data_IF_728841173617
#
_entry.id   IF_728841173617
#
_cell.length_a   1.000
_cell.length_b   1.000
_cell.length_c   1.000
_cell.angle_alpha   90.00
_cell.angle_beta   90.00
_cell.angle_gamma   90.00
#
_symmetry.space_group_name_H-M   'P 1'
#
loop_
_entity.id
_entity.type
_entity.pdbx_description
1 polymer ?
#
# COMPACT_ATOMS: atom_id res chain seq x y z
N UNK A 1 23.14 9.77 6.99
CA UNK A 1 22.75 9.52 8.14
C UNK A 1 20.67 10.70 8.94
N UNK A 2 20.35 9.78 9.21
CA UNK A 2 19.21 10.41 9.81
C UNK A 2 19.46 10.57 11.23
N UNK A 3 18.71 12.34 11.59
CA UNK A 3 18.58 12.89 12.74
C UNK A 3 17.97 12.59 13.41
N UNK A 4 18.27 11.84 14.57
CA UNK A 4 17.28 10.87 15.83
C UNK A 4 16.27 11.95 16.84
N UNK A 5 16.17 13.22 16.05
CA UNK A 5 15.26 14.35 16.57
C UNK A 5 14.36 14.98 15.43
N UNK A 6 14.15 14.42 14.85
CA UNK A 6 13.57 14.78 13.74
C UNK A 6 11.97 13.99 13.27
N UNK A 7 10.96 13.93 13.40
CA UNK A 7 9.61 13.04 13.12
C UNK A 7 10.18 12.57 10.95
N UNK A 8 10.24 11.74 10.93
CA UNK A 8 10.45 11.44 9.46
C UNK A 8 9.50 10.59 9.11
N UNK A 9 9.05 10.84 7.77
CA UNK A 9 8.00 9.81 6.78
C UNK A 9 8.68 9.48 5.52
N UNK A 10 8.51 8.47 5.26
CA UNK A 10 9.16 7.75 4.11
C UNK A 10 7.92 6.98 3.34
N UNK A 11 7.17 7.80 2.04
CA UNK A 11 6.41 6.48 1.39
C UNK A 11 6.74 5.91 -0.20
N UNK A 12 6.84 5.17 0.12
CA UNK A 12 7.22 3.88 -1.00
C UNK A 12 6.22 3.91 -1.87
N UNK A 13 5.71 4.26 -2.88
CA UNK A 13 4.75 4.19 -4.02
C UNK A 13 5.41 3.28 -5.06
N UNK A 14 4.41 2.19 -5.73
CA UNK A 14 4.30 0.90 -6.26
C UNK A 14 5.97 0.34 -6.07
N UNK A 15 5.69 -0.05 -4.73
CA UNK A 15 7.04 -1.31 -4.46
C UNK A 15 7.47 -2.48 -5.08
N UNK A 16 6.54 -2.59 -5.88
CA UNK A 16 6.57 -3.62 -6.98
C UNK A 16 7.66 -3.53 -8.15
N UNK A 17 7.74 -2.44 -8.46
CA UNK A 17 9.21 -2.13 -9.25
C UNK A 17 10.50 -1.71 -8.77
N UNK A 18 10.54 -2.35 -6.86
CA UNK A 18 11.96 -2.91 -6.88
C UNK A 18 11.80 -4.72 -6.28
N UNK A 19 10.81 -4.79 -5.96
CA UNK A 19 10.59 -6.43 -5.91
C UNK A 19 10.17 -6.98 -6.93
N UNK A 20 9.74 -6.59 -8.44
CA UNK A 20 9.18 -7.69 -9.37
C UNK A 20 10.15 -8.12 -10.01
N UNK A 21 9.64 -8.54 -11.50
CA UNK A 21 10.17 -9.23 -12.50
C UNK A 21 11.35 -8.73 -12.88
N UNK A 22 12.14 -7.34 -12.71
CA UNK A 22 13.32 -6.76 -13.20
C UNK A 22 13.78 -6.63 -11.57
N UNK A 23 14.02 -7.31 -10.44
CA UNK A 23 14.54 -6.59 -9.31
C UNK A 23 16.15 -6.31 -9.02
N UNK A 24 15.64 -4.89 -8.41
CA UNK A 24 16.96 -4.49 -8.03
C UNK A 24 17.73 -5.11 -6.05
N UNK A 25 18.15 -6.25 -6.18
CA UNK A 25 18.21 -6.75 -4.85
C UNK A 25 18.81 -6.39 -3.72
N UNK A 26 19.50 -5.13 -4.07
CA UNK A 26 20.56 -4.24 -3.15
C UNK A 26 19.47 -2.69 -2.51
N UNK A 27 18.15 -2.21 -3.85
CA UNK A 27 17.03 -1.91 -3.34
C UNK A 27 16.22 -2.24 -2.55
N UNK A 28 16.12 -3.61 -2.98
CA UNK A 28 15.00 -4.27 -2.02
C UNK A 28 15.73 -4.85 -0.59
N UNK A 29 16.63 -4.80 -0.35
CA UNK A 29 17.33 -5.12 0.73
C UNK A 29 17.30 -3.90 1.10
N UNK A 30 17.85 -2.44 0.93
CA UNK A 30 17.59 -1.33 1.43
C UNK A 30 16.15 -1.13 1.93
N UNK A 31 15.40 -1.14 1.13
CA UNK A 31 13.79 -1.09 1.25
C UNK A 31 13.54 -1.95 2.73
N UNK A 32 13.57 -2.87 2.60
CA UNK A 32 13.28 -4.14 3.74
C UNK A 32 13.95 -3.39 5.01
N UNK A 33 14.91 -3.53 4.87
CA UNK A 33 16.02 -3.18 6.16
C UNK A 33 15.47 -1.27 7.03
N UNK A 34 14.90 -0.72 5.80
CA UNK A 34 14.70 0.65 6.00
C UNK A 34 13.04 0.91 6.94
N UNK A 35 12.09 -0.05 6.31
CA UNK A 35 10.82 -0.64 6.90
C UNK A 35 11.14 -0.85 8.70
N UNK A 36 11.89 -1.91 8.70
CA UNK A 36 12.25 -2.72 10.16
C UNK A 36 12.95 -1.56 10.96
N UNK A 37 13.91 -0.22 10.50
CA UNK A 37 14.10 0.34 11.45
C UNK A 37 14.13 1.66 11.77
N UNK A 38 12.85 1.99 10.65
CA UNK A 38 12.72 3.79 10.56
C UNK A 38 12.01 4.11 12.10
N UNK A 39 11.04 3.25 12.11
CA UNK A 39 10.38 3.15 13.93
C UNK A 39 11.36 3.51 14.91
N UNK A 40 12.44 2.87 15.05
CA UNK A 40 13.72 3.14 16.26
C UNK A 40 14.53 4.42 16.15
N UNK A 41 14.40 5.17 14.39
CA UNK A 41 14.80 6.08 14.27
C UNK A 41 13.53 7.76 14.47
N UNK A 42 12.24 7.30 15.21
CA UNK A 42 11.62 8.03 15.26
C UNK A 42 10.77 8.60 13.58
N UNK A 43 10.85 7.47 12.78
CA UNK A 43 10.31 7.42 11.52
C UNK A 43 8.62 6.76 11.21
N UNK A 44 7.69 6.99 10.27
CA UNK A 44 6.56 5.96 9.98
C UNK A 44 7.13 5.51 7.91
N UNK A 45 7.28 4.78 8.09
CA UNK A 45 7.53 3.96 6.35
C UNK A 45 5.72 3.58 6.34
N UNK A 46 5.56 4.34 5.02
CA UNK A 46 4.34 4.15 3.98
C UNK A 46 4.95 3.13 2.73
N UNK A 47 4.44 1.62 2.78
CA UNK A 47 4.22 1.32 1.53
C UNK A 47 3.20 0.88 0.19
N UNK A 48 3.29 0.99 -1.14
CA UNK A 48 2.03 0.93 -1.65
C UNK A 48 2.46 0.01 -2.89
N UNK A 49 1.41 -1.17 -3.11
CA UNK A 49 2.05 -2.07 -4.04
C UNK A 49 0.56 -2.28 -4.93
N UNK A 50 0.19 -2.94 -6.01
CA UNK A 50 -0.78 -2.55 -7.06
C UNK A 50 -1.37 -4.64 -6.52
N UNK A 51 0.19 -5.19 -6.46
CA UNK A 51 0.07 -7.02 -6.83
C UNK A 51 1.04 -7.16 -5.99
N UNK A 52 0.01 -8.11 -5.20
CA UNK A 52 0.98 -8.77 -4.15
C UNK A 52 1.71 -10.53 -4.60
N UNK A 53 1.79 -10.70 -5.91
CA UNK A 53 2.11 -11.23 -6.80
C UNK A 53 3.57 -10.98 -6.78
N UNK A 54 3.55 -9.43 -7.35
CA UNK A 54 4.94 -9.02 -7.88
C UNK A 54 5.76 -8.81 -6.40
N UNK A 55 5.45 -8.28 -5.22
CA UNK A 55 5.56 -8.41 -3.91
C UNK A 55 6.47 -9.67 -3.61
N UNK A 56 5.99 -10.90 -4.26
CA UNK A 56 6.43 -11.87 -3.56
C UNK A 56 7.15 -12.71 -4.98
N UNK A 57 7.70 -11.81 -5.65
CA UNK A 57 8.57 -12.88 -6.90
C UNK A 57 9.90 -12.65 -6.34
N UNK A 58 10.72 -12.26 -6.02
CA UNK A 58 11.86 -11.71 -5.65
C UNK A 58 12.46 -13.01 -4.55
N UNK A 59 13.58 -13.49 -4.68
CA UNK A 59 13.83 -14.32 -3.77
C UNK A 59 12.99 -15.38 -2.91
N UNK A 60 11.87 -15.80 -3.72
CA UNK A 60 10.75 -16.37 -2.80
C UNK A 60 9.87 -15.58 -1.92
N UNK A 61 9.68 -14.27 -2.00
CA UNK A 61 8.57 -13.44 -1.84
C UNK A 61 9.40 -13.46 -0.29
N UNK A 62 10.73 -13.41 0.62
CA UNK A 62 11.50 -12.92 1.35
C UNK A 62 11.36 -11.46 1.78
N UNK A 63 11.78 -10.65 0.84
CA UNK A 63 11.49 -9.43 1.02
C UNK A 63 10.35 -9.19 1.24
N UNK A 64 9.30 -9.34 0.09
CA UNK A 64 7.73 -8.94 0.17
C UNK A 64 7.44 -8.99 2.08
N UNK A 65 7.49 -10.55 2.15
CA UNK A 65 7.33 -10.99 3.01
C UNK A 65 7.99 -10.09 4.33
N UNK A 66 8.95 -9.92 4.37
CA UNK A 66 9.96 -9.27 5.49
C UNK A 66 8.98 -7.82 5.42
N UNK A 67 8.84 -6.77 4.51
CA UNK A 67 7.84 -5.96 4.60
C UNK A 67 6.87 -5.55 5.26
N UNK A 68 5.54 -7.08 5.16
CA UNK A 68 4.45 -6.87 5.32
C UNK A 68 4.62 -7.28 6.86
N UNK A 69 5.45 -8.14 6.87
CA UNK A 69 5.35 -8.33 8.68
C UNK A 69 5.83 -7.21 9.45
N UNK A 70 6.93 -6.33 8.50
CA UNK A 70 6.88 -5.01 9.52
C UNK A 70 5.89 -4.05 9.81
N UNK A 71 5.03 -3.92 8.68
CA UNK A 71 3.51 -3.43 8.05
C UNK A 71 3.03 -3.95 9.19
N UNK A 72 2.18 -2.95 10.70
CA UNK A 72 1.45 -3.34 11.34
C UNK A 72 0.29 -3.06 11.09
N UNK A 73 -0.38 -2.04 9.85
CA UNK A 73 -1.10 -1.39 9.71
C UNK A 73 -1.30 -2.02 8.19
N UNK A 74 -2.46 -2.19 7.60
CA UNK A 74 -2.29 -3.05 6.32
C UNK A 74 -3.82 -2.46 5.73
N UNK A 75 -3.99 -1.99 4.80
CA UNK A 75 -5.33 -1.59 3.98
C UNK A 75 -5.42 -1.80 2.74
N UNK A 76 -6.05 -3.07 2.66
CA UNK A 76 -6.16 -3.84 1.45
C UNK A 76 -7.80 -3.27 0.72
N UNK A 77 -7.48 -3.05 -0.64
CA UNK A 77 -8.28 -2.30 -1.26
C UNK A 77 -9.02 -3.47 -2.54
N UNK A 78 -9.88 -3.00 -3.40
CA UNK A 78 -10.11 -4.87 -4.38
C UNK A 78 -8.98 -5.08 -4.92
N UNK A 79 -9.62 -6.55 -5.18
CA UNK A 79 -8.43 -6.68 -5.84
C UNK A 79 -9.33 -8.12 -6.60
N UNK A 80 -8.65 -8.34 -7.73
CA UNK A 80 -9.46 -9.89 -8.44
C UNK A 80 -9.04 -10.97 -7.46
N UNK A 81 -10.08 -12.02 -7.92
CA UNK A 81 -10.09 -13.29 -7.24
C UNK A 81 -9.05 -13.87 -6.93
N UNK A 82 -7.77 -14.23 -7.87
CA UNK A 82 -6.38 -14.82 -7.94
C UNK A 82 -5.53 -14.18 -6.36
N UNK A 83 -5.20 -13.09 -6.81
CA UNK A 83 -4.69 -11.89 -5.73
C UNK A 83 -5.29 -11.98 -4.40
N UNK A 84 -6.64 -11.79 -4.25
CA UNK A 84 -7.30 -12.20 -3.26
C UNK A 84 -7.10 -13.45 -2.04
N UNK A 85 -6.99 -14.44 -3.21
CA UNK A 85 -6.76 -15.56 -2.86
C UNK A 85 -5.08 -15.99 -2.32
N UNK A 86 -4.50 -15.19 -2.59
CA UNK A 86 -2.78 -15.40 -2.69
C UNK A 86 -2.36 -14.26 -1.13
N UNK A 87 -3.42 -13.41 -0.85
CA UNK A 87 -3.48 -12.67 0.11
C UNK A 87 -4.20 -13.25 1.19
N UNK A 88 -5.33 -13.53 0.99
CA UNK A 88 -5.72 -14.74 1.67
C UNK A 88 -4.92 -15.47 2.75
N UNK A 89 -3.56 -16.37 1.73
CA UNK A 89 -3.04 -16.89 2.50
C UNK A 89 -1.74 -16.27 3.32
N UNK A 90 -1.24 -15.28 2.67
CA UNK A 90 -0.51 -14.74 3.18
C UNK A 90 -0.74 -13.83 4.61
N UNK A 91 -1.88 -13.22 4.51
CA UNK A 91 -2.62 -12.80 5.64
C UNK A 91 -3.37 -13.64 7.11
N UNK A 92 -3.61 -14.67 6.58
CA UNK A 92 -4.17 -15.17 7.11
C UNK A 92 -5.89 -14.77 7.24
N UNK A 93 -6.84 -14.43 6.26
CA UNK A 93 -7.74 -14.04 5.92
C UNK A 93 -8.96 -15.24 6.00
N UNK A 94 -10.01 -15.05 6.65
CA UNK A 94 -11.18 -15.78 6.13
C UNK A 94 -11.75 -15.79 5.09
N UNK A 95 -12.58 -16.82 4.54
CA UNK A 95 -13.13 -16.81 2.87
C UNK A 95 -13.80 -15.73 2.91
N UNK A 96 -14.77 -15.15 3.97
CA UNK A 96 -15.75 -13.97 4.43
C UNK A 96 -15.21 -12.47 4.08
N UNK A 97 -13.80 -12.52 4.55
CA UNK A 97 -12.99 -11.71 4.20
C UNK A 97 -12.33 -11.45 2.65
N UNK A 98 -12.53 -12.67 2.59
CA UNK A 98 -11.45 -12.64 1.31
C UNK A 98 -12.94 -12.44 -0.10
N UNK A 99 -13.77 -13.28 0.27
CA UNK A 99 -15.09 -12.35 -0.70
C UNK A 99 -15.70 -10.93 -0.79
N UNK A 100 -15.31 -10.49 0.16
CA UNK A 100 -15.47 -8.95 0.60
C UNK A 100 -14.48 -8.50 -0.12
N UNK A 101 -13.01 -8.69 -0.18
CA UNK A 101 -11.99 -7.47 -0.84
C UNK A 101 -12.45 -7.46 -2.27
N UNK A 102 -13.20 -9.05 -2.66
CA UNK A 102 -13.54 -9.02 -4.56
C UNK A 102 -14.60 -7.61 -4.84
N UNK A 103 -15.18 -7.39 -4.07
CA UNK A 103 -16.59 -6.41 -3.98
C UNK A 103 -16.13 -5.58 -3.61
N UNK A 104 -15.18 -4.82 -2.69
CA UNK A 104 -15.12 -3.19 -2.82
C UNK A 104 -15.26 -2.52 -3.57
N UNK A 105 -15.59 -1.67 -3.24
CA UNK A 105 -16.04 -0.29 -4.33
C UNK A 105 -14.59 0.57 -4.20
N UNK A 106 -14.93 1.57 -4.89
CA UNK A 106 -13.70 2.76 -4.77
C UNK A 106 -13.76 3.24 -3.29
N UNK A 107 -12.74 3.66 -3.22
CA UNK A 107 -13.18 4.05 -1.49
C UNK A 107 -12.79 3.12 -0.22
N UNK A 108 -13.46 1.86 -0.74
CA UNK A 108 -13.70 0.71 -0.17
C UNK A 108 -12.11 -0.20 0.54
N UNK A 109 -12.51 -0.72 1.76
CA UNK A 109 -11.35 -1.46 1.84
C UNK A 109 -11.06 -1.73 3.10
N UNK A 110 -10.32 -2.94 3.72
CA UNK A 110 -9.99 -3.83 4.34
C UNK A 110 -9.02 -3.35 5.44
N UNK A 111 -9.15 -2.70 6.50
CA UNK A 111 -7.94 -2.49 7.25
C UNK A 111 -7.69 -3.07 8.31
N UNK A 112 -6.78 -3.59 8.16
CA UNK A 112 -5.65 -4.94 9.57
C UNK A 112 -4.85 -4.02 10.02
N UNK A 113 -5.09 -4.39 11.47
CA UNK A 113 -4.34 -4.19 12.66
C UNK A 113 -4.26 -4.89 13.53
N UNK A 114 -2.77 -5.57 13.52
CA UNK A 114 -2.82 -6.54 14.26
C UNK A 114 -3.41 -7.95 13.73
N UNK A 115 -3.81 -8.21 14.79
CA UNK A 115 -5.42 -9.51 14.72
C UNK A 115 -6.46 -8.90 14.14
N UNK A 116 -6.87 -7.22 14.20
CA UNK A 116 -8.12 -6.92 14.00
C UNK A 116 -8.22 -6.53 12.86
N UNK A 117 -9.50 -7.09 12.15
CA UNK A 117 -9.79 -6.92 10.65
C UNK A 117 -11.35 -5.91 10.86
N UNK A 118 -11.42 -4.89 10.15
CA UNK A 118 -12.22 -3.99 9.89
C UNK A 118 -12.81 -3.51 8.44
N UNK A 119 -14.02 -3.89 7.91
CA UNK A 119 -13.97 -3.01 6.42
C UNK A 119 -14.56 -1.70 6.57
N UNK A 120 -14.14 -1.09 5.84
CA UNK A 120 -14.01 0.43 6.06
C UNK A 120 -14.35 0.98 4.37
N UNK A 121 -14.68 2.40 4.81
CA UNK A 121 -15.10 2.94 3.56
C UNK A 121 -14.48 4.45 3.68
N UNK A 122 -14.09 4.55 2.76
CA UNK A 122 -13.07 6.45 2.74
C UNK A 122 -13.80 7.22 2.23
N UNK A 123 -14.24 8.65 2.96
CA UNK A 123 -15.53 9.49 2.23
C UNK A 123 -14.35 10.59 2.54
N UNK A 124 -14.05 11.42 0.99
CA UNK A 124 -13.32 12.64 0.51
C UNK A 124 -14.40 13.59 0.65
N UNK A 125 -14.17 15.11 1.37
CA UNK A 125 -14.54 15.96 1.26
C UNK A 125 -14.67 16.56 -0.31
N UNK A 126 -15.57 17.36 -1.07
CA UNK A 126 -15.24 17.89 -2.30
C UNK A 126 -13.78 18.84 -2.38
N UNK A 127 -13.74 19.09 -1.29
CA UNK A 127 -12.40 20.22 -1.26
C UNK A 127 -10.97 19.08 -1.33
N UNK A 128 -10.99 18.17 -0.45
CA UNK A 128 -10.16 16.96 -0.52
C UNK A 128 -10.15 16.68 -1.93
N UNK A 129 -11.25 16.07 -2.40
CA UNK A 129 -11.35 15.33 -3.48
C UNK A 129 -10.98 16.47 -5.00
N UNK A 130 -11.01 17.53 -5.23
CA UNK A 130 -10.36 18.21 -5.91
C UNK A 130 -8.78 18.11 -5.61
N UNK A 131 -8.25 18.31 -4.39
CA UNK A 131 -6.54 18.30 -4.35
C UNK A 131 -6.10 16.86 -4.93
N UNK A 132 -6.70 15.50 -4.56
CA UNK A 132 -6.05 14.41 -4.84
C UNK A 132 -7.02 13.63 -6.45
N UNK A 133 -7.88 14.30 -6.77
CA UNK A 133 -8.11 13.54 -8.11
C UNK A 133 -7.28 13.61 -8.87
N UNK A 134 -7.04 12.66 -10.04
CA UNK A 134 -6.14 12.37 -10.84
C UNK A 134 -6.59 11.93 -12.48
N UNK A 135 -7.92 12.51 -11.88
CA UNK A 135 -9.07 11.86 -12.81
C UNK A 135 -9.06 12.93 -14.07
N UNK A 136 -8.41 12.19 -15.71
CA UNK A 136 -8.11 13.84 -16.81
C UNK A 136 -9.12 14.64 -16.85
N UNK A 137 -10.38 14.35 -16.71
CA UNK A 137 -11.91 15.07 -17.15
C UNK A 137 -11.50 16.01 -15.79
N UNK A 138 -11.77 15.44 -14.65
CA UNK A 138 -11.55 16.53 -13.25
C UNK A 138 -10.49 17.49 -13.58
N UNK A 139 -9.46 16.95 -14.12
CA UNK A 139 -8.15 18.12 -14.24
C UNK A 139 -8.42 19.01 -15.86
N UNK A 140 -9.13 18.04 -16.95
CA UNK A 140 -9.03 19.43 -17.64
C UNK A 140 -10.69 20.38 -17.61
N UNK A 141 -11.32 19.93 -16.50
CA UNK A 141 -12.67 21.11 -16.66
C UNK A 141 -11.72 22.27 -15.87
N UNK A 142 -11.04 21.72 -14.47
CA UNK A 142 -10.16 22.55 -13.75
C UNK A 142 -9.40 23.90 -14.93
N UNK A 143 -8.74 23.39 -15.99
CA UNK A 143 -7.65 24.02 -16.75
C UNK A 143 -8.81 24.98 -17.27
N UNK A 144 -9.70 23.97 -17.72
CA UNK A 144 -11.08 25.57 -18.47
C UNK A 144 -11.40 26.56 -17.77
N UNK A 145 -11.53 26.39 -16.38
CA UNK A 145 -12.06 27.38 -15.28
C UNK A 145 -11.00 27.94 -15.08
N UNK A 146 -9.28 27.87 -15.34
CA UNK A 146 -8.77 28.88 -14.77
C UNK A 146 -8.31 29.73 -16.00
N UNK A 147 -8.76 29.84 -16.90
CA UNK A 147 -8.33 30.75 -18.38
C UNK A 147 -9.93 31.45 -18.13
N UNK A 148 -10.77 31.33 -17.63
CA UNK A 148 -12.19 32.25 -17.94
C UNK A 148 -11.75 33.67 -16.60
#
# INVERSE_FOLDING_TARGET
>A
LLNPHRYKVDLSDELWMLLGANPNPLAADYTMRMVKLIRSQGGIAGVTSQGMADMMALDGGKYGKGILDSCRIKFIMQMEDQEARLVQNILNLTEEETKMITRFRRGEGLLCIGHNHVPIAVHVSPREYEAITTSPTDLRARQQARVE
#
